data_IF_541536287652
#
_entry.id   IF_541536287652
#
_cell.length_a   1.000
_cell.length_b   1.000
_cell.length_c   1.000
_cell.angle_alpha   90.00
_cell.angle_beta   90.00
_cell.angle_gamma   90.00
#
_symmetry.space_group_name_H-M   'P 1'
#
loop_
_entity.id
_entity.type
_entity.pdbx_description
1 polymer ?
#
# COMPACT_ATOMS: atom_id res chain seq x y z
N UNK A 1 -1.35 -5.78 -6.00
CA UNK A 1 -0.12 -5.48 -5.94
C UNK A 1 -0.44 -4.65 -4.81
N UNK A 2 0.68 -4.95 -3.82
CA UNK A 2 1.17 -3.65 -2.86
C UNK A 2 2.62 -3.85 -2.79
N UNK A 3 2.92 -2.38 -2.95
CA UNK A 3 4.39 -1.34 -3.15
C UNK A 3 4.81 -0.99 -1.60
N UNK A 4 5.44 -1.32 -1.18
CA UNK A 4 6.00 -0.70 0.22
C UNK A 4 7.25 0.42 -0.17
N UNK A 5 7.47 1.39 -0.02
CA UNK A 5 8.23 2.39 0.32
C UNK A 5 9.58 1.96 0.89
N UNK A 6 10.23 2.72 0.54
CA UNK A 6 11.79 2.48 0.49
C UNK A 6 12.22 2.37 1.70
N UNK A 7 11.58 3.37 2.51
CA UNK A 7 11.56 3.23 3.54
C UNK A 7 10.69 2.92 4.66
N UNK A 8 10.22 2.38 4.15
CA UNK A 8 8.84 1.47 4.90
C UNK A 8 7.66 2.29 5.75
N UNK A 9 7.19 2.84 5.34
CA UNK A 9 6.49 4.10 5.98
C UNK A 9 5.32 4.01 5.03
N UNK A 10 5.25 3.65 4.06
CA UNK A 10 4.36 3.61 2.81
C UNK A 10 4.02 2.48 2.28
N UNK A 11 2.42 2.07 2.31
CA UNK A 11 2.10 0.81 1.46
C UNK A 11 1.02 1.17 0.50
N UNK A 12 1.40 1.32 -0.63
CA UNK A 12 0.37 1.66 -1.56
C UNK A 12 -0.26 -0.11 -2.12
N UNK A 13 -2.08 0.17 -2.59
CA UNK A 13 -2.29 -0.85 -2.60
C UNK A 13 -2.99 -0.43 -3.99
N UNK A 14 -2.64 -1.69 -5.12
CA UNK A 14 -2.93 -0.94 -6.24
C UNK A 14 -3.80 -2.27 -6.68
N UNK A 15 -5.05 -1.66 -6.61
CA UNK A 15 -5.97 -2.70 -8.15
C UNK A 15 -7.59 -2.32 -7.71
N UNK A 16 -8.23 -1.86 -6.99
CA UNK A 16 -9.63 -1.37 -6.54
C UNK A 16 -9.53 0.12 -6.72
N UNK A 17 -8.76 0.31 -5.68
CA UNK A 17 -8.39 2.22 -5.72
C UNK A 17 -6.96 2.90 -5.68
N UNK A 18 -6.49 4.05 -5.84
CA UNK A 18 -4.85 4.21 -5.64
C UNK A 18 -4.83 4.46 -3.77
N UNK A 19 -5.05 3.67 -3.17
CA UNK A 19 -5.04 3.97 -2.15
C UNK A 19 -3.43 3.51 -1.11
N UNK A 20 -2.85 4.51 -0.31
CA UNK A 20 -2.00 4.25 0.23
C UNK A 20 -2.21 4.17 1.92
N UNK A 21 -1.53 3.14 2.98
CA UNK A 21 -1.45 3.40 3.88
C UNK A 21 -0.33 4.08 4.67
N UNK A 22 0.01 5.07 5.48
CA UNK A 22 1.56 5.49 5.48
C UNK A 22 1.34 5.92 7.31
N UNK A 23 2.41 5.80 7.47
CA UNK A 23 2.97 6.60 8.93
C UNK A 23 3.41 8.36 8.88
N UNK A 24 2.37 8.41 9.65
CA UNK A 24 2.67 10.03 9.88
C UNK A 24 2.96 10.53 11.26
N UNK A 25 3.80 11.28 11.22
CA UNK A 25 4.29 12.01 12.69
C UNK A 25 3.83 13.54 12.70
N UNK A 26 3.62 13.83 14.01
CA UNK A 26 2.78 14.92 14.17
C UNK A 26 3.70 15.31 15.69
N UNK A 27 4.28 16.24 15.95
CA UNK A 27 5.10 17.00 16.53
C UNK A 27 3.91 18.17 16.86
N UNK A 28 3.55 17.97 18.36
CA UNK A 28 2.98 19.29 19.26
C UNK A 28 3.95 20.13 19.65
N UNK A 29 3.98 21.31 19.70
CA UNK A 29 4.89 22.06 21.09
C UNK A 29 3.78 22.48 21.75
N UNK A 30 3.55 22.20 22.67
CA UNK A 30 2.89 23.08 24.07
C UNK A 30 3.75 23.32 25.04
N UNK A 31 4.34 24.60 24.88
CA UNK A 31 5.09 25.58 25.87
C UNK A 31 6.52 24.87 25.72
N UNK A 32 7.31 24.04 27.11
CA UNK A 32 8.24 23.36 26.82
C UNK A 32 8.51 21.89 27.00
N UNK A 33 7.40 21.84 26.64
CA UNK A 33 6.80 20.27 26.55
C UNK A 33 6.44 19.91 25.00
N UNK A 34 7.48 18.70 24.12
CA UNK A 34 7.52 18.21 23.22
C UNK A 34 6.40 16.82 22.97
N UNK A 35 5.38 17.04 22.68
CA UNK A 35 5.07 15.23 22.64
C UNK A 35 4.72 14.98 21.04
N UNK A 36 5.13 13.97 21.14
CA UNK A 36 4.84 13.21 19.41
C UNK A 36 3.68 12.73 19.23
N UNK A 37 3.11 12.64 18.65
CA UNK A 37 1.91 11.52 18.36
C UNK A 37 2.51 10.79 16.79
N UNK A 38 2.52 9.42 16.99
CA UNK A 38 2.65 8.47 15.81
C UNK A 38 1.47 7.65 15.58
N UNK A 39 0.86 8.25 14.10
CA UNK A 39 -0.30 7.46 13.68
C UNK A 39 -0.49 7.21 12.22
N UNK A 40 -1.21 6.33 11.76
CA UNK A 40 -1.27 5.37 10.73
C UNK A 40 -2.62 6.01 9.67
N UNK A 41 -1.98 6.79 8.38
CA UNK A 41 -2.75 7.53 8.25
C UNK A 41 -3.44 6.29 6.44
N UNK A 42 -4.69 6.64 6.01
CA UNK A 42 -5.21 6.84 4.50
C UNK A 42 -5.42 7.73 3.66
N UNK A 43 -4.45 7.74 2.61
CA UNK A 43 -4.47 8.46 1.43
C UNK A 43 -5.13 7.82 0.41
N UNK A 44 -6.45 8.34 0.15
CA UNK A 44 -7.33 7.92 -0.74
C UNK A 44 -8.24 9.53 -1.31
N UNK A 45 -7.08 10.47 -2.64
CA UNK A 45 -7.17 11.81 -2.35
C UNK A 45 -7.60 12.94 -1.03
N UNK A 46 -7.64 11.98 0.03
CA UNK A 46 -7.53 13.12 1.40
C UNK A 46 -6.81 12.21 2.27
N UNK A 47 -6.00 12.97 3.67
CA UNK A 47 -5.35 12.50 4.48
C UNK A 47 -6.08 12.07 5.71
N UNK A 48 -6.90 10.75 6.13
CA UNK A 48 -7.12 10.61 7.22
C UNK A 48 -6.60 9.76 8.30
N UNK A 49 -6.57 10.40 9.74
CA UNK A 49 -6.28 9.60 10.51
C UNK A 49 -7.18 7.74 10.98
N UNK A 50 -6.27 6.94 10.73
CA UNK A 50 -6.99 5.72 11.31
C UNK A 50 -6.69 4.86 12.26
N UNK A 51 -5.63 4.98 13.02
CA UNK A 51 -5.24 4.48 13.99
C UNK A 51 -3.90 5.79 14.81
N UNK A 52 -3.66 5.49 16.14
CA UNK A 52 -2.65 6.57 16.81
C UNK A 52 -2.03 5.07 17.47
N UNK A 53 -0.72 5.14 17.55
CA UNK A 53 0.23 4.00 18.38
C UNK A 53 1.50 4.63 19.15
N UNK A 54 1.50 4.38 20.46
CA UNK A 54 2.43 4.57 21.44
C UNK A 54 3.71 5.12 20.53
N UNK A 55 4.18 3.78 19.45
CA UNK A 55 5.56 4.32 19.27
C UNK A 55 5.73 4.48 17.88
N UNK A 56 6.44 4.62 16.86
CA UNK A 56 6.86 4.89 15.38
C UNK A 56 7.23 3.33 15.13
N UNK A 57 7.70 2.43 16.08
CA UNK A 57 8.24 0.85 15.67
C UNK A 57 7.13 0.51 15.55
N UNK A 58 5.97 0.74 16.70
CA UNK A 58 4.61 -0.15 16.74
C UNK A 58 3.63 0.21 15.34
N UNK A 59 3.69 1.74 14.95
CA UNK A 59 2.79 1.89 13.23
C UNK A 59 3.95 0.95 12.18
N UNK A 60 5.11 0.82 12.06
CA UNK A 60 5.75 0.47 11.03
C UNK A 60 5.69 -1.37 11.25
N UNK A 61 5.19 -1.82 12.32
CA UNK A 61 5.22 -3.12 12.43
C UNK A 61 3.65 -3.65 11.83
N UNK A 62 2.77 -2.40 12.18
CA UNK A 62 0.97 -2.71 11.49
C UNK A 62 1.55 -3.19 10.21
N UNK A 63 1.47 -1.56 9.72
CA UNK A 63 2.21 -1.81 8.07
C UNK A 63 2.87 -2.92 7.35
N UNK A 64 3.52 -3.41 8.14
CA UNK A 64 4.45 -4.83 7.89
C UNK A 64 3.07 -6.04 8.23
N UNK A 65 2.71 -6.11 9.14
CA UNK A 65 1.41 -6.99 9.35
C UNK A 65 0.36 -7.12 8.25
N UNK A 66 -0.17 -5.93 8.01
CA UNK A 66 -0.87 -5.61 7.13
C UNK A 66 -0.38 -6.05 5.40
N UNK A 67 1.18 -5.92 4.92
CA UNK A 67 1.54 -6.45 3.84
C UNK A 67 2.04 -7.86 3.99
N UNK A 68 2.11 -8.47 4.98
CA UNK A 68 2.06 -10.28 5.06
C UNK A 68 0.50 -10.69 4.75
N UNK A 69 -0.35 -10.12 5.44
CA UNK A 69 -1.66 -10.60 5.33
C UNK A 69 -2.18 -10.73 4.14
N UNK A 70 -1.97 -9.90 3.42
CA UNK A 70 -2.44 -9.56 2.29
C UNK A 70 -1.21 -9.68 1.21
N UNK A 71 -0.26 -9.89 1.24
CA UNK A 71 0.76 -10.59 0.21
C UNK A 71 -0.06 -11.85 -0.69
N UNK A 72 -0.65 -12.62 0.04
CA UNK A 72 -1.93 -14.41 -0.46
C UNK A 72 -2.44 -13.34 -1.14
N UNK A 73 -3.50 -12.29 -0.83
CA UNK A 73 -4.69 -11.95 -1.39
C UNK A 73 -4.30 -11.08 -3.40
N UNK A 74 -3.16 -10.76 -3.10
CA UNK A 74 -3.09 -10.01 -4.33
C UNK A 74 -1.99 -11.16 -5.33
N UNK A 75 -2.89 -11.91 -5.82
CA UNK A 75 -2.76 -13.05 -6.63
C UNK A 75 -2.23 -12.33 -8.09
N UNK A 76 -0.76 -12.42 -8.24
CA UNK A 76 -0.32 -12.58 -9.89
C UNK A 76 -1.16 -13.88 -10.21
N UNK A 77 -1.82 -13.53 -11.40
CA UNK A 77 -2.14 -14.84 -12.44
C UNK A 77 -1.42 -14.21 -13.81
N UNK A 78 0.07 -15.52 -14.32
CA UNK A 78 0.13 -15.09 -15.42
C UNK A 78 -0.50 -15.08 -16.99
N UNK A 79 -1.63 -14.01 -16.92
CA UNK A 79 -2.48 -14.23 -18.13
C UNK A 79 -2.37 -14.18 -19.48
N UNK A 80 -2.19 -14.76 -20.38
CA UNK A 80 -2.19 -14.76 -21.67
C UNK A 80 -3.23 -14.51 -22.04
N UNK A 81 -2.57 -13.06 -22.79
CA UNK A 81 -4.00 -11.93 -23.55
C UNK A 81 -3.76 -12.60 -24.92
N UNK A 82 -4.26 -13.44 -25.41
CA UNK A 82 -4.91 -14.50 -26.63
C UNK A 82 -5.27 -13.22 -27.72
N UNK A 83 -6.03 -12.15 -26.93
CA UNK A 83 -6.66 -11.21 -28.15
C UNK A 83 -5.69 -10.30 -28.38
N UNK A 84 -4.96 -10.10 -27.56
CA UNK A 84 -3.90 -8.85 -28.36
C UNK A 84 -2.79 -9.38 -29.18
N UNK A 85 -2.72 -11.13 -29.56
CA UNK A 85 -2.16 -11.13 -30.53
C UNK A 85 -2.53 -11.41 -32.23
N UNK A 86 -3.35 -10.60 -32.05
CA UNK A 86 -3.79 -10.27 -33.79
C UNK A 86 -3.55 -8.92 -33.84
N UNK A 87 -3.51 -7.87 -32.84
CA UNK A 87 -2.84 -6.79 -33.29
C UNK A 87 -1.93 -5.98 -32.65
N UNK A 88 -1.09 -6.96 -31.56
CA UNK A 88 -0.12 -6.04 -31.35
C UNK A 88 0.70 -7.62 -31.18
N UNK A 89 1.50 -8.05 -31.86
CA UNK A 89 2.61 -9.25 -31.93
C UNK A 89 3.85 -8.89 -31.24
N UNK A 90 4.08 -7.57 -31.00
CA UNK A 90 5.23 -7.44 -30.69
C UNK A 90 5.30 -7.06 -29.30
N UNK A 91 4.15 -6.91 -28.49
CA UNK A 91 3.52 -6.92 -26.95
C UNK A 91 3.62 -7.85 -26.77
N UNK A 92 3.21 -8.93 -27.46
CA UNK A 92 3.19 -10.91 -26.80
C UNK A 92 4.53 -10.86 -25.98
N UNK A 93 4.95 -10.08 -24.86
CA UNK A 93 6.27 -10.87 -24.30
C UNK A 93 5.28 -10.68 -22.79
N UNK A 94 5.29 -11.60 -21.92
CA UNK A 94 5.39 -11.29 -20.67
C UNK A 94 4.21 -10.43 -19.79
N UNK A 95 3.14 -10.01 -19.93
CA UNK A 95 2.56 -9.01 -19.24
C UNK A 95 1.89 -9.58 -17.73
N UNK A 96 2.67 -9.09 -16.81
CA UNK A 96 1.98 -9.45 -15.52
C UNK A 96 0.92 -8.49 -15.15
N UNK A 97 -0.06 -9.11 -15.07
CA UNK A 97 -1.56 -8.87 -14.92
C UNK A 97 -2.09 -9.02 -13.48
N UNK A 98 -2.48 -8.15 -12.95
CA UNK A 98 -3.16 -8.36 -11.64
C UNK A 98 -4.52 -8.56 -11.68
N UNK A 99 -5.11 -9.84 -11.74
CA UNK A 99 -6.15 -9.73 -11.14
C UNK A 99 -6.90 -10.23 -10.04
N UNK A 100 -7.98 -9.44 -9.71
CA UNK A 100 -8.89 -9.99 -8.18
C UNK A 100 -9.47 -11.16 -8.59
N UNK A 101 -9.42 -11.87 -6.83
CA UNK A 101 -10.30 -13.51 -7.18
C UNK A 101 -11.68 -12.52 -7.34
N UNK A 102 -12.17 -13.51 -8.43
CA UNK A 102 -14.01 -13.32 -8.61
C UNK A 102 -14.16 -13.74 -7.04
N UNK A 103 -15.71 -13.05 -6.57
CA UNK A 103 -16.80 -13.68 -5.37
C UNK A 103 -17.22 -14.77 -5.92
#
# INVERSE_FOLDING_TARGET
>A
MLIVSQNKEKVLWFGRAFNALEYSEQVNHKGKKETVRHTICISDGCLEEIAEYQTKERCLQVLKDFCGAYENECYTVEFFDTAAQATRPAMYKKNIVYEFPAE
#
